data_IF_606567062157
#
_entry.id   IF_606567062157
#
_cell.length_a   1.000
_cell.length_b   1.000
_cell.length_c   1.000
_cell.angle_alpha   90.00
_cell.angle_beta   90.00
_cell.angle_gamma   90.00
#
_symmetry.space_group_name_H-M   'P 1'
#
loop_
_entity.id
_entity.type
_entity.pdbx_description
1 polymer ?
#
# COMPACT_ATOMS: atom_id res chain seq x y z
N UNK A 1 9.43 17.69 11.06
CA UNK A 1 10.62 17.99 11.92
C UNK A 1 11.55 17.50 11.46
N UNK A 2 12.91 18.36 10.88
CA UNK A 2 13.91 17.96 10.34
C UNK A 2 15.08 17.54 11.88
N UNK A 3 15.66 16.01 11.53
CA UNK A 3 16.86 15.86 12.55
C UNK A 3 18.23 15.70 11.65
N UNK A 4 18.99 16.30 12.53
CA UNK A 4 20.37 16.22 12.07
C UNK A 4 21.43 14.76 13.07
N UNK A 5 21.37 13.68 12.84
CA UNK A 5 22.02 13.05 13.24
C UNK A 5 23.16 12.41 12.35
N UNK A 6 24.44 11.80 13.46
CA UNK A 6 25.59 11.10 12.39
C UNK A 6 25.21 9.50 12.50
N UNK A 7 26.06 9.12 11.08
CA UNK A 7 25.37 7.62 11.02
C UNK A 7 25.67 6.77 12.26
N UNK A 8 25.50 5.78 12.36
CA UNK A 8 25.60 4.73 13.80
C UNK A 8 24.63 5.45 14.91
N UNK A 9 24.18 6.53 15.12
CA UNK A 9 23.48 6.82 16.02
C UNK A 9 22.07 6.11 16.43
N UNK A 10 21.81 5.46 17.25
CA UNK A 10 20.89 4.46 18.00
C UNK A 10 19.31 5.38 17.37
N UNK A 11 18.53 4.43 17.24
CA UNK A 11 17.14 5.16 17.26
C UNK A 11 16.52 5.15 18.60
N UNK A 12 16.82 4.53 19.08
CA UNK A 12 15.93 4.71 20.52
C UNK A 12 16.38 6.69 21.20
N UNK A 13 18.11 6.65 20.72
CA UNK A 13 18.60 7.65 21.06
C UNK A 13 18.50 9.32 20.57
N UNK A 14 17.82 8.76 18.80
CA UNK A 14 16.86 9.57 18.38
C UNK A 14 15.63 9.90 18.65
N UNK A 15 14.73 8.88 19.46
CA UNK A 15 13.34 8.81 19.08
C UNK A 15 13.29 10.06 20.92
N UNK A 16 14.28 10.00 21.91
CA UNK A 16 13.95 10.15 22.91
C UNK A 16 13.63 11.71 23.24
N UNK A 17 13.11 12.00 24.12
CA UNK A 17 12.21 13.25 23.89
C UNK A 17 11.61 13.87 23.09
N UNK A 18 11.70 12.71 21.89
CA UNK A 18 10.18 13.28 20.44
C UNK A 18 9.09 12.99 20.54
N UNK A 19 9.21 11.57 21.17
CA UNK A 19 7.61 10.94 20.88
C UNK A 19 6.30 11.77 22.26
N UNK A 20 5.92 11.44 21.86
CA UNK A 20 4.47 11.96 22.76
C UNK A 20 4.18 10.70 23.90
N UNK A 21 4.85 10.90 25.05
CA UNK A 21 5.14 9.49 25.99
C UNK A 21 3.33 9.54 26.92
N UNK A 22 2.20 10.24 26.43
CA UNK A 22 0.82 10.13 26.38
C UNK A 22 -0.06 8.51 25.68
N UNK A 23 0.71 8.23 24.48
CA UNK A 23 -0.12 7.13 24.13
C UNK A 23 0.85 5.95 22.99
N UNK A 24 0.70 5.02 23.19
CA UNK A 24 1.90 3.89 22.36
C UNK A 24 1.80 4.31 21.33
N UNK A 25 3.02 4.35 20.16
CA UNK A 25 3.31 4.76 18.97
C UNK A 25 3.80 3.67 18.35
N UNK A 26 3.56 3.41 17.39
CA UNK A 26 4.39 2.78 16.03
C UNK A 26 5.48 3.24 15.47
N UNK A 27 6.41 2.65 15.19
CA UNK A 27 7.44 3.76 14.61
C UNK A 27 7.44 2.40 12.92
N UNK A 28 7.32 3.41 12.15
CA UNK A 28 8.12 2.82 10.66
C UNK A 28 8.64 3.71 9.86
N UNK A 29 9.71 3.03 9.36
CA UNK A 29 10.83 3.58 8.89
C UNK A 29 10.55 4.14 7.32
N UNK A 30 10.90 4.63 6.40
CA UNK A 30 11.59 5.36 5.29
C UNK A 30 9.95 6.02 4.78
N UNK A 31 8.41 5.37 4.97
CA UNK A 31 7.00 5.92 4.39
C UNK A 31 6.36 5.32 5.27
N UNK A 32 5.02 5.68 5.56
CA UNK A 32 3.45 4.76 6.14
C UNK A 32 3.14 4.05 5.38
N UNK A 33 3.38 3.97 3.71
CA UNK A 33 2.55 3.13 2.98
C UNK A 33 3.27 1.95 2.82
N UNK A 34 4.81 1.87 2.47
CA UNK A 34 5.68 1.36 2.35
C UNK A 34 6.95 0.51 2.91
N UNK A 35 6.88 1.37 4.25
CA UNK A 35 7.87 1.42 5.04
C UNK A 35 7.98 0.00 6.05
N UNK A 36 8.74 -0.15 6.87
CA UNK A 36 9.38 -1.08 7.58
C UNK A 36 8.35 -0.91 8.96
N UNK A 37 7.82 -1.72 9.81
CA UNK A 37 7.76 -1.68 11.04
C UNK A 37 9.04 -1.78 11.95
N UNK A 38 9.35 -0.75 12.82
CA UNK A 38 11.01 -1.56 13.38
C UNK A 38 9.86 -1.44 15.19
N UNK A 39 10.20 -2.73 15.70
CA UNK A 39 10.29 -3.04 17.09
C UNK A 39 11.43 -3.15 18.04
N UNK A 40 12.93 -3.05 17.37
CA UNK A 40 14.21 -2.95 17.73
C UNK A 40 14.76 -1.25 18.08
N UNK A 41 14.77 -0.55 18.92
CA UNK A 41 15.49 0.58 19.68
C UNK A 41 16.84 0.66 19.68
N UNK A 42 17.44 -0.30 19.29
CA UNK A 42 18.91 0.14 19.50
C UNK A 42 19.74 -0.18 18.41
N UNK A 43 18.45 -0.40 16.95
CA UNK A 43 19.20 -0.38 15.52
C UNK A 43 20.16 0.94 15.85
N UNK A 44 21.28 1.18 14.64
CA UNK A 44 22.00 2.14 14.71
C UNK A 44 21.29 2.76 13.29
N UNK A 45 21.25 4.16 12.87
CA UNK A 45 20.43 4.76 11.90
C UNK A 45 21.79 4.47 10.97
N UNK A 46 21.55 4.49 9.68
CA UNK A 46 22.44 4.92 8.32
C UNK A 46 21.64 5.69 7.47
N UNK A 47 22.45 5.63 6.14
CA UNK A 47 21.65 6.04 5.01
C UNK A 47 20.86 6.14 4.18
N UNK A 48 20.43 4.96 4.76
CA UNK A 48 19.10 4.73 4.21
C UNK A 48 17.62 4.73 3.96
N UNK A 49 17.64 5.05 6.17
CA UNK A 49 16.77 6.14 6.29
C UNK A 49 16.56 7.44 5.96
N UNK A 50 15.02 7.47 5.38
CA UNK A 50 14.72 8.97 4.40
C UNK A 50 13.72 9.47 5.74
N UNK A 51 13.00 8.85 6.38
CA UNK A 51 12.26 9.28 7.54
C UNK A 51 11.88 8.54 8.62
N UNK A 52 11.30 8.79 9.39
CA UNK A 52 10.68 8.03 10.64
C UNK A 52 9.71 8.43 10.94
N UNK A 53 8.62 7.67 10.80
CA UNK A 53 7.18 8.21 11.27
C UNK A 53 6.93 7.19 12.39
N UNK A 54 6.59 8.38 13.53
CA UNK A 54 5.77 7.60 14.58
C UNK A 54 4.17 7.70 14.35
N UNK A 55 3.65 6.47 14.42
CA UNK A 55 1.76 6.72 14.11
C UNK A 55 1.13 6.28 15.49
N UNK A 56 0.45 6.55 16.15
CA UNK A 56 -0.44 6.15 17.52
C UNK A 56 -0.99 4.87 17.38
N UNK A 57 -1.05 4.28 18.20
CA UNK A 57 -0.89 2.51 17.50
C UNK A 57 -2.36 2.56 18.62
N UNK A 58 -3.14 1.75 18.11
CA UNK A 58 -4.84 1.77 18.56
C UNK A 58 -5.00 -0.15 18.30
N UNK A 59 -4.88 -0.61 19.50
CA UNK A 59 -5.57 -2.04 19.58
C UNK A 59 -7.10 -1.96 19.52
N UNK A 60 -7.67 -1.46 20.49
CA UNK A 60 -8.61 -1.15 20.98
C UNK A 60 -9.89 -1.50 19.09
N UNK A 61 -10.45 -2.26 19.73
CA UNK A 61 -11.92 -2.68 18.60
C UNK A 61 -13.11 -1.22 18.88
N UNK A 62 -13.38 -0.73 18.23
CA UNK A 62 -14.29 0.27 18.27
C UNK A 62 -15.52 0.07 18.55
N UNK A 63 -16.58 -0.20 19.65
CA UNK A 63 -17.66 -0.38 19.94
C UNK A 63 -18.55 0.01 19.10
N UNK A 64 -19.41 -1.10 18.51
CA UNK A 64 -20.52 -0.75 17.25
C UNK A 64 -19.85 0.61 16.22
N UNK A 65 -18.98 -0.39 16.11
CA UNK A 65 -18.13 0.77 14.74
C UNK A 65 -19.17 1.04 13.23
N UNK A 66 -20.03 0.17 13.41
CA UNK A 66 -21.06 -0.01 11.79
C UNK A 66 -22.09 0.92 12.26
N UNK A 67 -22.68 1.79 13.58
CA UNK A 67 -23.22 2.85 13.97
C UNK A 67 -22.99 3.80 13.73
N UNK A 68 -21.61 3.96 14.12
CA UNK A 68 -20.96 4.95 14.23
C UNK A 68 -20.96 5.77 12.65
N UNK A 69 -21.20 6.85 12.88
CA UNK A 69 -21.29 8.44 11.51
C UNK A 69 -20.26 8.05 10.82
N UNK A 70 -18.54 8.21 11.48
CA UNK A 70 -17.56 8.19 10.85
C UNK A 70 -17.03 9.78 10.70
N UNK A 71 -17.21 10.49 11.70
CA UNK A 71 -17.15 11.80 11.87
C UNK A 71 -15.23 11.98 12.13
N UNK A 72 -14.73 10.86 12.63
CA UNK A 72 -13.25 11.28 12.28
C UNK A 72 -12.27 10.32 11.39
N UNK A 73 -13.44 9.72 10.42
CA UNK A 73 -12.60 8.69 9.73
C UNK A 73 -12.17 8.97 8.11
N UNK A 74 -10.78 8.77 8.16
CA UNK A 74 -10.61 9.01 6.87
C UNK A 74 -10.76 7.83 5.79
N UNK A 75 -11.33 8.23 4.98
CA UNK A 75 -12.19 7.06 3.67
C UNK A 75 -12.50 8.04 2.89
N UNK A 76 -12.07 7.19 1.42
CA UNK A 76 -12.36 7.35 0.01
C UNK A 76 -13.83 7.70 -0.38
N UNK A 77 -14.62 7.02 0.58
CA UNK A 77 -15.53 6.74 0.17
C UNK A 77 -16.98 8.13 0.84
N UNK A 78 -17.56 9.21 0.09
CA UNK A 78 -17.89 10.18 0.71
C UNK A 78 -19.04 9.75 1.73
N UNK A 79 -19.34 8.79 1.76
CA UNK A 79 -20.59 8.04 2.76
C UNK A 79 -20.56 8.50 4.18
N UNK A 80 -18.98 8.56 5.05
CA UNK A 80 -18.45 9.62 6.16
C UNK A 80 -19.32 10.53 5.99
N UNK A 81 -19.39 11.25 7.28
CA UNK A 81 -19.54 12.52 8.17
C UNK A 81 -18.25 13.57 8.08
N UNK A 82 -16.95 12.51 7.91
CA UNK A 82 -15.96 13.43 8.02
C UNK A 82 -15.87 14.07 6.66
N UNK A 83 -16.43 13.52 5.77
CA UNK A 83 -16.22 14.45 4.01
C UNK A 83 -17.02 15.28 4.30
N UNK A 84 -18.52 15.32 4.51
CA UNK A 84 -19.18 16.38 4.37
C UNK A 84 -18.78 17.55 5.55
N UNK A 85 -18.14 17.43 6.69
CA UNK A 85 -17.59 17.87 7.26
C UNK A 85 -16.37 18.33 7.24
N UNK A 86 -15.58 19.23 6.45
CA UNK A 86 -13.74 19.05 6.02
C UNK A 86 -13.03 19.65 7.31
N UNK A 87 -13.63 20.74 8.10
CA UNK A 87 -13.23 21.20 9.53
C UNK A 87 -13.03 20.10 10.49
N UNK A 88 -13.39 18.80 10.59
CA UNK A 88 -13.49 17.48 11.68
C UNK A 88 -12.08 17.31 11.44
N UNK A 89 -11.20 17.29 12.19
CA UNK A 89 -9.68 16.61 12.15
C UNK A 89 -10.09 14.96 12.25
N UNK A 90 -9.36 14.62 10.73
CA UNK A 90 -9.19 12.90 10.59
C UNK A 90 -8.20 12.41 11.68
N UNK A 91 -8.42 11.52 12.53
CA UNK A 91 -7.44 10.97 12.98
C UNK A 91 -6.66 9.54 12.07
N UNK A 92 -5.68 9.57 11.97
CA UNK A 92 -4.51 8.70 11.25
C UNK A 92 -4.29 7.81 12.41
N UNK A 93 -4.19 6.86 12.77
CA UNK A 93 -3.97 5.69 13.36
C UNK A 93 -3.98 4.67 12.72
N UNK A 94 -3.18 3.36 13.60
CA UNK A 94 -2.83 1.64 13.18
C UNK A 94 -4.34 0.87 12.74
N UNK A 95 -5.59 1.60 13.58
CA UNK A 95 -6.60 0.78 13.19
C UNK A 95 -6.95 0.78 11.60
N UNK A 96 -7.49 -0.96 11.50
CA UNK A 96 -7.97 -1.12 9.84
C UNK A 96 -9.12 -0.74 10.33
N UNK A 97 -10.19 -0.58 10.97
CA UNK A 97 -11.49 0.08 11.09
C UNK A 97 -12.48 -1.44 10.30
N UNK A 98 -11.59 -2.57 10.31
CA UNK A 98 -12.27 -3.65 9.26
C UNK A 98 -11.38 -4.79 9.67
N UNK A 99 -11.63 -6.06 8.92
CA UNK A 99 -10.93 -7.10 8.50
C UNK A 99 -10.87 -7.65 7.26
N UNK A 100 -10.25 -7.88 6.26
CA UNK A 100 -10.09 -8.46 5.35
C UNK A 100 -11.60 -9.29 5.05
N UNK A 101 -11.92 -8.63 4.16
CA UNK A 101 -12.92 -9.19 3.08
C UNK A 101 -12.95 -9.61 1.46
N UNK A 102 -14.00 -10.10 0.96
CA UNK A 102 -14.13 -9.88 -0.42
C UNK A 102 -13.78 -8.47 -1.32
N UNK A 103 -13.41 -8.86 -2.60
CA UNK A 103 -13.26 -7.96 -3.37
C UNK A 103 -14.90 -7.56 -3.77
N UNK A 104 -15.41 -5.88 -3.42
CA UNK A 104 -16.62 -5.84 -4.13
C UNK A 104 -16.54 -5.18 -5.62
N UNK A 105 -15.42 -4.90 -5.87
CA UNK A 105 -15.09 -4.03 -7.36
C UNK A 105 -15.73 -3.00 -7.51
N UNK A 106 -15.43 -2.00 -6.20
CA UNK A 106 -15.21 -0.82 -6.12
C UNK A 106 -14.51 0.13 -6.94
N UNK A 107 -13.57 -0.29 -7.72
CA UNK A 107 -12.74 0.46 -8.55
C UNK A 107 -11.72 1.30 -7.86
N UNK A 108 -11.95 1.97 -6.64
CA UNK A 108 -11.08 2.80 -6.27
C UNK A 108 -9.76 2.71 -5.92
N UNK A 109 -8.92 1.44 -6.36
CA UNK A 109 -7.95 0.96 -6.26
C UNK A 109 -7.08 1.23 -7.63
N UNK A 110 -8.19 1.37 -8.75
CA UNK A 110 -7.81 1.86 -10.30
C UNK A 110 -7.75 3.58 -10.41
N UNK A 111 -8.31 3.91 -9.72
CA UNK A 111 -8.63 5.84 -9.63
C UNK A 111 -7.55 6.04 -8.84
N UNK A 112 -6.68 5.82 -8.13
CA UNK A 112 -6.09 6.37 -7.31
C UNK A 112 -4.66 5.50 -7.56
N UNK A 113 -4.62 4.99 -8.92
CA UNK A 113 -3.32 4.29 -9.28
C UNK A 113 -2.41 5.37 -10.30
N UNK A 114 -1.35 5.72 -9.68
CA UNK A 114 0.07 6.65 -10.38
C UNK A 114 0.32 5.95 -11.89
N UNK A 115 0.08 4.92 -12.07
CA UNK A 115 0.58 4.22 -13.78
C UNK A 115 -0.85 3.19 -14.25
N UNK A 116 -1.92 3.69 -13.72
CA UNK A 116 -3.39 3.66 -14.12
C UNK A 116 -2.93 1.90 -14.61
N UNK A 117 -2.84 1.32 -13.75
CA UNK A 117 -3.02 -0.56 -13.63
C UNK A 117 -4.31 -0.96 -13.37
N UNK A 118 -4.85 -2.11 -13.71
CA UNK A 118 -6.04 -2.62 -12.38
C UNK A 118 -5.54 -3.35 -11.39
N UNK A 119 -5.31 -2.80 -10.61
CA UNK A 119 -4.76 -3.92 -9.49
C UNK A 119 -5.56 -4.65 -8.45
N UNK A 120 -7.07 -4.72 -8.49
CA UNK A 120 -8.09 -5.62 -8.28
C UNK A 120 -7.70 -6.98 -8.84
N UNK A 121 -7.79 -7.15 -10.11
CA UNK A 121 -8.00 -7.69 -11.35
C UNK A 121 -6.68 -8.61 -11.02
N UNK A 122 -5.35 -8.03 -11.21
CA UNK A 122 -4.06 -8.21 -11.28
C UNK A 122 -4.30 -9.05 -9.64
N UNK A 123 -4.10 -8.67 -8.80
CA UNK A 123 -4.13 -9.26 -7.20
C UNK A 123 -5.33 -10.85 -7.47
N UNK A 124 -6.17 -10.57 -8.50
CA UNK A 124 -7.06 -12.02 -8.56
C UNK A 124 -6.58 -13.02 -9.14
N UNK A 125 -5.57 -12.80 -9.84
CA UNK A 125 -4.52 -13.30 -11.15
C UNK A 125 -3.91 -13.94 -10.45
N UNK A 126 -2.83 -13.38 -9.71
CA UNK A 126 -1.72 -13.65 -8.82
C UNK A 126 -2.21 -14.58 -7.28
N UNK A 127 -3.37 -14.01 -6.86
CA UNK A 127 -3.95 -15.05 -6.00
C UNK A 127 -4.55 -16.55 -6.49
N UNK A 128 -5.19 -16.93 -7.53
CA UNK A 128 -5.07 -18.05 -8.56
C UNK A 128 -4.35 -18.45 -9.17
N UNK A 129 -2.73 -18.03 -8.49
CA UNK A 129 -1.92 -18.43 -9.69
C UNK A 129 -1.60 -18.95 -10.63
N UNK A 130 -2.07 -17.78 -10.85
CA UNK A 130 -2.25 -17.34 -12.50
C UNK A 130 -1.32 -16.54 -12.67
N UNK A 131 0.21 -16.94 -13.12
CA UNK A 131 1.02 -16.36 -13.44
C UNK A 131 1.69 -16.69 -14.60
N UNK A 132 1.29 -16.08 -15.23
CA UNK A 132 1.43 -15.90 -17.05
C UNK A 132 1.20 -14.60 -18.02
N UNK A 133 1.31 -14.78 -19.34
CA UNK A 133 1.09 -13.79 -19.94
C UNK A 133 -0.42 -12.63 -19.67
N UNK A 134 -0.54 -13.46 -18.92
CA UNK A 134 -2.22 -12.59 -18.64
C UNK A 134 -1.28 -11.43 -17.69
N UNK A 135 -0.74 -11.54 -16.50
CA UNK A 135 -0.41 -10.46 -15.64
C UNK A 135 0.04 -9.42 -16.35
N UNK A 136 1.50 -9.71 -17.49
CA UNK A 136 1.60 -8.83 -18.76
C UNK A 136 1.45 -8.16 -19.13
N UNK A 137 -0.21 -8.98 -20.09
CA UNK A 137 -0.97 -7.96 -20.73
C UNK A 137 -1.39 -6.81 -19.95
N UNK A 138 -2.07 -7.42 -18.48
CA UNK A 138 -2.57 -6.07 -17.55
C UNK A 138 -1.56 -5.79 -16.78
N UNK A 139 0.09 -5.20 -17.65
CA UNK A 139 0.95 -4.22 -17.30
C UNK A 139 1.07 -4.47 -15.85
N UNK A 140 1.49 -5.48 -15.50
CA UNK A 140 1.86 -5.85 -14.33
C UNK A 140 3.20 -4.94 -13.50
N UNK A 141 4.31 -5.15 -14.47
CA UNK A 141 5.14 -4.52 -14.04
C UNK A 141 6.00 -2.74 -14.35
N UNK A 142 4.44 -2.29 -14.77
CA UNK A 142 4.04 -0.61 -14.76
C UNK A 142 3.71 -0.73 -13.11
N UNK A 143 3.79 -1.53 -12.14
CA UNK A 143 3.59 -1.02 -10.81
C UNK A 143 4.74 -0.45 -10.22
N UNK A 144 4.49 0.33 -9.82
CA UNK A 144 5.26 1.17 -9.02
C UNK A 144 6.10 0.92 -7.23
N UNK A 145 4.88 -0.39 -6.81
CA UNK A 145 5.19 -0.42 -5.32
C UNK A 145 4.50 0.90 -4.63
N UNK A 146 3.75 1.74 -4.97
CA UNK A 146 3.54 2.53 -4.39
C UNK A 146 2.63 2.54 -2.94
N UNK A 147 1.79 1.49 -3.12
CA UNK A 147 1.08 1.08 -1.67
C UNK A 147 -0.75 2.12 -1.60
N UNK A 148 -1.17 2.40 -2.16
CA UNK A 148 -1.66 3.75 -2.43
C UNK A 148 -3.40 2.94 -2.42
N UNK A 149 -3.08 1.48 -3.56
CA UNK A 149 -4.31 0.74 -3.49
C UNK A 149 -4.51 -0.15 -2.73
N UNK A 150 -3.63 -0.57 -1.47
CA UNK A 150 -3.69 -1.15 -0.05
C UNK A 150 -4.70 -0.75 0.53
N UNK A 151 -3.99 0.99 0.81
CA UNK A 151 -4.26 1.91 1.38
C UNK A 151 -5.87 2.34 1.51
N UNK A 152 -6.28 2.41 0.49
CA UNK A 152 -7.98 2.85 -0.34
C UNK A 152 -9.14 1.93 -0.06
N UNK A 153 -8.45 0.82 -0.07
CA UNK A 153 -9.38 -0.38 -0.27
C UNK A 153 -10.02 -0.67 0.97
N UNK A 154 -11.48 -0.30 1.10
CA UNK A 154 -12.16 -0.47 2.04
C UNK A 154 -12.60 -1.92 2.69
N UNK A 155 -12.54 -2.86 1.62
CA UNK A 155 -12.35 -4.22 2.06
C UNK A 155 -10.92 -4.63 2.75
N UNK A 156 -9.84 -3.82 2.97
CA UNK A 156 -8.34 -4.57 3.42
C UNK A 156 -7.92 -5.43 2.74
N UNK A 157 -7.87 -5.33 1.42
CA UNK A 157 -6.90 -6.66 0.48
C UNK A 157 -5.71 -6.11 0.58
N UNK A 158 -4.72 -6.82 0.59
CA UNK A 158 -3.40 -6.32 0.55
C UNK A 158 -2.84 -6.45 -0.83
N UNK A 159 -3.46 -5.42 -1.26
CA UNK A 159 -3.16 -5.40 -3.15
C UNK A 159 -1.27 -5.45 -3.55
N UNK A 160 -1.34 -4.26 -2.92
CA UNK A 160 0.77 -4.24 -3.22
C UNK A 160 1.80 -5.69 -2.90
N UNK A 161 0.88 -6.30 -1.81
CA UNK A 161 1.55 -7.44 -1.66
C UNK A 161 1.43 -8.36 -2.82
N UNK A 162 0.11 -8.51 -3.00
CA UNK A 162 -0.41 -9.47 -4.27
C UNK A 162 0.79 -9.07 -5.67
N UNK A 163 1.26 -7.40 -5.24
CA UNK A 163 1.77 -7.07 -6.95
C UNK A 163 3.47 -7.50 -6.42
N UNK A 164 3.94 -7.60 -5.69
CA UNK A 164 5.05 -7.75 -5.33
C UNK A 164 5.14 -9.42 -5.59
N UNK A 165 4.30 -10.05 -5.14
CA UNK A 165 4.35 -11.74 -5.28
C UNK A 165 4.12 -11.90 -7.05
N UNK A 166 3.67 -11.10 -7.41
CA UNK A 166 3.31 -11.31 -8.90
C UNK A 166 4.67 -10.60 -9.77
N UNK A 167 5.37 -9.93 -9.20
CA UNK A 167 6.39 -9.91 -10.00
C UNK A 167 7.44 -10.43 -9.54
N UNK A 168 7.81 -10.76 -8.38
CA UNK A 168 8.83 -11.91 -7.45
C UNK A 168 8.89 -13.07 -8.60
N UNK A 169 7.27 -13.92 -8.67
CA UNK A 169 7.22 -15.19 -9.33
C UNK A 169 7.49 -14.73 -10.97
N UNK A 170 7.34 -13.72 -11.89
CA UNK A 170 7.11 -13.41 -12.96
C UNK A 170 9.10 -13.28 -13.87
N UNK A 171 9.70 -12.75 -12.07
CA UNK A 171 11.25 -12.28 -12.46
C UNK A 171 11.66 -13.86 -12.32
N UNK A 172 11.32 -14.83 -11.35
CA UNK A 172 11.80 -15.90 -11.44
C UNK A 172 11.63 -16.73 -12.53
N UNK A 173 10.67 -16.83 -13.38
CA UNK A 173 10.65 -17.36 -14.83
C UNK A 173 11.20 -16.38 -15.49
N UNK A 174 12.02 -15.37 -15.59
CA UNK A 174 12.88 -15.12 -16.55
C UNK A 174 12.13 -14.33 -17.38
N UNK A 175 11.64 -13.80 -16.55
CA UNK A 175 10.43 -12.41 -17.48
C UNK A 175 10.92 -10.80 -16.87
N UNK A 176 11.25 -10.39 -17.31
CA UNK A 176 10.90 -8.57 -17.39
C UNK A 176 9.93 -7.65 -18.19
N UNK A 177 10.01 -6.52 -17.85
CA UNK A 177 8.94 -5.55 -18.52
C UNK A 177 9.14 -5.43 -19.90
N UNK A 178 10.46 -5.72 -20.23
CA UNK A 178 10.73 -5.70 -21.87
C UNK A 178 11.05 -7.00 -22.63
N UNK A 179 11.30 -8.17 -21.94
CA UNK A 179 11.74 -9.66 -22.84
C UNK A 179 11.07 -10.63 -21.52
N UNK A 180 10.59 -11.65 -21.97
CA UNK A 180 10.50 -12.63 -21.53
C UNK A 180 11.03 -13.85 -22.54
N UNK A 181 11.87 -15.00 -21.73
CA UNK A 181 12.58 -15.72 -22.26
C UNK A 181 11.78 -16.76 -22.75
N UNK A 182 10.45 -17.09 -22.18
CA UNK A 182 9.35 -18.13 -22.29
C UNK A 182 8.75 -18.16 -23.63
N UNK A 183 8.79 -19.07 -24.61
CA UNK A 183 8.41 -19.44 -26.31
C UNK A 183 6.82 -19.50 -26.41
N UNK A 184 6.16 -19.45 -24.95
CA UNK A 184 4.65 -19.57 -24.97
C UNK A 184 4.04 -18.12 -24.37
N UNK A 185 4.56 -17.30 -24.56
CA UNK A 185 4.49 -15.67 -23.81
C UNK A 185 4.44 -15.56 -25.08
N UNK A 186 3.18 -15.06 -25.82
CA UNK A 186 3.14 -13.99 -26.84
C UNK A 186 2.51 -13.01 -26.67
N UNK A 187 3.54 -11.67 -26.55
CA UNK A 187 3.21 -10.47 -26.12
C UNK A 187 2.75 -9.62 -27.52
N UNK A 188 2.73 -10.43 -28.24
CA UNK A 188 1.73 -9.89 -29.39
C UNK A 188 0.39 -9.48 -29.74
N UNK A 189 -0.27 -9.90 -28.61
CA UNK A 189 -1.48 -9.54 -28.31
C UNK A 189 -1.72 -8.09 -27.53
N UNK A 190 -1.26 -7.57 -26.99
CA UNK A 190 -1.12 -6.47 -26.01
C UNK A 190 -1.48 -4.64 -26.96
N UNK A 191 -1.38 -4.84 -28.07
CA UNK A 191 -2.46 -3.66 -29.21
C UNK A 191 -3.65 -4.33 -28.95
N UNK A 192 -3.51 -5.49 -29.50
CA UNK A 192 -5.32 -5.52 -29.30
C UNK A 192 -6.20 -5.89 -28.30
N UNK A 193 -5.95 -5.86 -26.92
CA UNK A 193 -6.73 -5.65 -25.94
C UNK A 193 -6.95 -4.34 -25.40
N UNK A 194 -5.56 -3.02 -26.21
CA UNK A 194 -5.98 -1.52 -25.78
C UNK A 194 -6.67 -1.10 -26.38
N UNK A 195 -7.60 -1.31 -27.19
CA UNK A 195 -8.71 -0.86 -28.20
C UNK A 195 -7.98 0.35 -28.27
N UNK A 196 -6.63 0.74 -28.58
CA UNK A 196 -6.12 1.83 -29.01
C UNK A 196 -6.16 1.54 -30.91
N UNK A 197 -7.02 2.01 -31.35
CA UNK A 197 -7.43 2.03 -32.59
C UNK A 197 -6.33 2.94 -33.02
N UNK A 198 -5.09 2.81 -33.95
CA UNK A 198 -4.27 3.74 -34.19
C UNK A 198 -5.16 4.72 -34.73
N UNK A 199 -5.05 5.98 -34.20
CA UNK A 199 -5.02 7.30 -34.73
C UNK A 199 -3.71 7.77 -35.46
#
# INVERSE_FOLDING_TARGET
MHVTARVGTTLGGLLSGRLKEDRPSRIVLNSLLTGVQLNDFTLPIDKTFSQIVAIPERKDREPLSFMRIGARRDSYSQAFLANWLPNLAKSADTNMHGEERPCISCTYCEEVCPVRIIPHLLSKYVKRGVIDETLMNYDIFNCIECGLCSFICPVKIPLLQHMKEGHEKLTMQGCDRTQCILPYFDLKGIEEYRGVTKL
#
